data_IF_916954272313
#
_entry.id   IF_916954272313
#
_cell.length_a   1.000
_cell.length_b   1.000
_cell.length_c   1.000
_cell.angle_alpha   90.00
_cell.angle_beta   90.00
_cell.angle_gamma   90.00
#
_symmetry.space_group_name_H-M   'P 1'
#
loop_
_entity.id
_entity.type
_entity.pdbx_description
1 polymer ?
#
# COMPACT_ATOMS: atom_id res chain seq x y z
N UNK A 1 -0.16 -5.76 -27.55
CA UNK A 1 -1.08 -4.75 -26.27
C UNK A 1 -0.23 -3.53 -26.93
N UNK A 2 -1.49 -2.92 -27.43
CA UNK A 2 -1.26 -1.60 -27.62
C UNK A 2 -0.54 -0.53 -26.25
N UNK A 3 0.83 0.25 -26.60
CA UNK A 3 1.19 0.75 -25.65
C UNK A 3 0.56 1.79 -24.69
N UNK A 4 -0.66 2.21 -25.36
CA UNK A 4 -1.57 3.47 -24.41
C UNK A 4 -1.93 2.41 -23.29
N UNK A 5 -2.69 0.88 -23.49
CA UNK A 5 -3.51 0.12 -23.04
C UNK A 5 -2.60 -0.07 -21.75
N UNK A 6 -1.24 -0.75 -22.03
CA UNK A 6 -0.21 -1.11 -20.95
C UNK A 6 0.10 0.07 -19.72
N UNK A 7 0.36 1.54 -20.51
CA UNK A 7 0.66 2.87 -19.73
C UNK A 7 -0.84 3.14 -18.56
N UNK A 8 -1.71 2.78 -19.22
CA UNK A 8 -3.51 2.67 -18.71
C UNK A 8 -3.30 1.73 -17.27
N UNK A 9 -3.12 0.77 -17.66
CA UNK A 9 -3.24 -0.25 -16.81
C UNK A 9 -2.19 0.18 -15.84
N UNK A 10 -1.05 0.20 -15.82
CA UNK A 10 0.07 0.41 -14.92
C UNK A 10 -0.71 1.70 -14.43
N UNK A 11 -1.33 2.64 -14.41
CA UNK A 11 -1.97 3.80 -13.40
C UNK A 11 -3.38 3.42 -12.80
N UNK A 12 -3.84 2.71 -13.31
CA UNK A 12 -4.84 1.94 -12.37
C UNK A 12 -4.38 0.97 -11.77
N UNK A 13 -3.16 0.03 -11.80
CA UNK A 13 -2.73 -0.62 -10.60
C UNK A 13 -1.94 0.14 -9.72
N UNK A 14 -1.25 1.37 -9.62
CA UNK A 14 -1.08 2.11 -9.42
C UNK A 14 -1.76 3.12 -7.97
N UNK A 15 -3.26 3.38 -8.49
CA UNK A 15 -4.12 4.19 -7.73
C UNK A 15 -5.17 2.72 -7.21
N UNK A 16 -5.27 1.64 -7.31
CA UNK A 16 -5.53 0.51 -6.70
C UNK A 16 -4.81 0.24 -5.50
N UNK A 17 -2.99 0.26 -5.80
CA UNK A 17 -2.40 -0.21 -4.56
C UNK A 17 -2.41 0.79 -3.73
N UNK A 18 -2.54 1.94 -4.44
CA UNK A 18 -2.62 3.53 -3.14
C UNK A 18 -3.71 3.50 -2.63
N UNK A 19 -4.96 2.93 -2.98
CA UNK A 19 -5.93 2.82 -2.46
C UNK A 19 -5.41 1.76 -1.10
N UNK A 20 -5.52 0.92 -1.32
CA UNK A 20 -4.80 -0.19 -0.50
C UNK A 20 -3.81 -0.06 0.62
N UNK A 21 -2.81 1.07 -0.13
CA UNK A 21 -1.76 1.38 1.06
C UNK A 21 -2.59 2.34 2.10
N UNK A 22 -3.58 3.61 1.43
CA UNK A 22 -4.30 4.40 1.98
C UNK A 22 -4.99 3.63 3.53
N UNK A 23 -5.85 2.81 3.08
CA UNK A 23 -6.82 1.68 4.49
C UNK A 23 -6.11 1.09 4.86
N UNK A 24 -4.78 1.15 5.09
CA UNK A 24 -3.96 0.44 6.23
C UNK A 24 -4.36 1.44 7.83
N UNK A 25 -4.40 1.34 8.89
CA UNK A 25 -4.11 1.72 9.84
C UNK A 25 -2.87 0.97 10.80
N UNK A 26 -1.66 2.13 10.44
CA UNK A 26 0.03 1.88 11.11
C UNK A 26 -0.33 1.36 12.59
N UNK A 27 -0.67 2.27 13.27
CA UNK A 27 -1.39 1.66 14.77
C UNK A 27 -1.85 0.40 15.22
N UNK A 28 -2.67 -0.26 14.17
CA UNK A 28 -3.10 -1.64 14.22
C UNK A 28 -2.54 -2.71 13.85
N UNK A 29 -1.13 -2.78 12.90
CA UNK A 29 -0.10 -3.21 12.59
C UNK A 29 0.98 -3.42 13.62
N UNK A 30 1.05 -2.41 14.74
CA UNK A 30 1.65 -2.57 15.37
C UNK A 30 1.45 -3.05 17.05
N UNK A 31 0.00 -3.74 16.96
CA UNK A 31 -0.74 -3.83 18.05
C UNK A 31 -0.62 -5.45 18.44
N UNK A 32 -0.89 -6.93 19.06
CA UNK A 32 -1.08 -7.84 19.50
C UNK A 32 -1.57 -8.55 18.38
N UNK A 33 -2.61 -8.18 17.63
CA UNK A 33 -3.55 -8.70 16.78
C UNK A 33 -2.44 -8.48 15.45
N UNK A 34 -1.92 -7.49 15.00
CA UNK A 34 -0.90 -7.21 14.48
C UNK A 34 0.25 -8.36 13.97
N UNK A 35 0.83 -8.67 15.29
CA UNK A 35 1.85 -9.39 15.51
C UNK A 35 0.91 -11.41 14.71
N UNK A 36 -0.22 -11.37 15.64
CA UNK A 36 -0.72 -12.79 15.18
C UNK A 36 -0.84 -12.82 13.64
N UNK A 37 -1.44 -11.72 13.15
CA UNK A 37 -1.69 -11.85 11.90
C UNK A 37 -0.65 -12.02 11.22
N UNK A 38 0.83 -11.31 11.10
CA UNK A 38 2.19 -11.77 11.05
C UNK A 38 2.12 -12.98 10.86
N UNK A 39 2.06 -13.52 11.90
CA UNK A 39 2.95 -15.24 12.56
C UNK A 39 1.67 -15.79 11.92
N UNK A 40 -0.03 -15.88 11.35
CA UNK A 40 -0.94 -16.39 10.96
C UNK A 40 -0.47 -16.55 9.47
N UNK A 41 -0.18 -15.30 8.42
CA UNK A 41 0.54 -15.16 7.26
C UNK A 41 1.68 -15.98 6.97
N UNK A 42 2.91 -16.20 7.89
CA UNK A 42 4.28 -16.48 7.69
C UNK A 42 3.67 -18.52 7.50
N UNK A 43 2.86 -19.12 8.40
CA UNK A 43 2.70 -20.13 8.52
C UNK A 43 2.03 -20.49 7.33
N UNK A 44 1.09 -19.66 7.56
CA UNK A 44 -0.09 -20.11 5.58
C UNK A 44 1.25 -19.67 4.70
N UNK A 45 2.31 -19.51 4.16
CA UNK A 45 2.67 -18.85 3.38
C UNK A 45 4.38 -20.04 2.80
N UNK A 46 4.78 -20.79 5.22
CA UNK A 46 5.62 -21.64 4.54
C UNK A 46 4.71 -22.89 4.21
N UNK A 47 3.37 -23.10 5.21
CA UNK A 47 2.68 -24.26 4.20
C UNK A 47 2.35 -24.22 3.16
N UNK A 48 2.08 -23.40 2.27
CA UNK A 48 1.79 -22.99 0.87
C UNK A 48 2.92 -23.69 0.34
N UNK A 49 4.11 -23.24 0.76
CA UNK A 49 5.42 -23.46 0.35
C UNK A 49 5.91 -24.84 -0.02
N UNK A 50 5.97 -25.70 1.19
CA UNK A 50 5.86 -27.11 1.39
C UNK A 50 4.99 -27.86 0.47
N UNK A 51 3.84 -27.34 0.48
CA UNK A 51 2.92 -28.16 -0.64
C UNK A 51 3.18 -28.15 -1.90
N UNK A 52 3.62 -26.99 -2.46
CA UNK A 52 4.26 -26.67 -3.41
C UNK A 52 5.26 -27.36 -3.97
N UNK A 53 6.24 -27.45 -3.18
CA UNK A 53 7.57 -28.07 -3.63
C UNK A 53 7.25 -29.75 -3.09
N UNK A 54 6.06 -29.87 -2.55
CA UNK A 54 5.37 -31.87 -2.54
C UNK A 54 4.66 -32.23 -4.58
N UNK A 55 4.19 -31.17 -4.47
CA UNK A 55 3.42 -31.32 -5.97
C UNK A 55 4.24 -30.85 -7.41
N UNK A 56 4.97 -30.03 -7.09
CA UNK A 56 6.28 -29.61 -8.39
C UNK A 56 7.53 -30.94 -8.57
N UNK A 57 7.34 -31.51 -6.94
CA UNK A 57 8.45 -32.78 -6.85
C UNK A 57 10.29 -31.92 -7.00
N UNK A 58 10.18 -30.48 -6.07
CA UNK A 58 11.07 -29.43 -5.44
C UNK A 58 11.30 -28.56 -5.91
N UNK A 59 10.50 -27.76 -7.14
CA UNK A 59 10.84 -26.62 -8.13
C UNK A 59 9.96 -25.67 -6.93
N UNK A 60 11.67 -25.24 -6.51
CA UNK A 60 11.26 -23.74 -5.58
C UNK A 60 10.97 -22.80 -6.13
N UNK A 61 11.44 -22.37 -7.27
CA UNK A 61 10.78 -20.79 -7.79
C UNK A 61 8.93 -20.75 -8.02
N UNK A 62 8.77 -21.84 -8.33
CA UNK A 62 7.07 -22.44 -8.73
C UNK A 62 6.33 -22.41 -7.47
N UNK A 63 7.12 -23.05 -6.34
CA UNK A 63 6.40 -23.13 -4.78
C UNK A 63 6.31 -21.40 -3.86
N UNK A 64 7.47 -20.78 -4.39
CA UNK A 64 7.30 -19.49 -3.56
C UNK A 64 6.45 -18.35 -4.40
N UNK A 65 6.12 -18.61 -5.70
CA UNK A 65 4.95 -18.14 -6.48
C UNK A 65 3.60 -18.46 -6.27
N UNK A 66 3.89 -19.76 -5.91
CA UNK A 66 2.27 -20.62 -5.37
C UNK A 66 1.93 -20.20 -3.89
N UNK A 67 2.87 -20.12 -2.97
CA UNK A 67 2.76 -19.50 -1.81
C UNK A 67 2.06 -17.69 -1.66
N UNK A 68 2.92 -17.36 -2.58
CA UNK A 68 2.81 -15.41 -2.53
C UNK A 68 1.24 -15.98 -2.92
N UNK A 69 1.01 -16.70 -4.36
CA UNK A 69 -0.45 -16.57 -4.77
C UNK A 69 -1.81 -16.73 -3.86
N UNK A 70 -1.44 -17.51 -3.32
CA UNK A 70 -2.38 -18.11 -1.88
C UNK A 70 -2.59 -17.50 -1.21
N UNK A 71 -1.05 -16.98 -0.50
CA UNK A 71 -1.53 -16.01 0.96
C UNK A 71 -1.65 -14.69 0.52
N UNK A 72 -2.13 -14.30 -0.88
CA UNK A 72 -2.80 -12.71 -1.38
C UNK A 72 -3.76 -12.54 -0.18
N UNK A 73 -4.34 -11.47 -0.34
CA UNK A 73 -5.78 -11.21 0.00
C UNK A 73 -5.80 -9.62 -0.64
N UNK A 74 -6.74 -8.95 -0.89
CA UNK A 74 -7.45 -7.97 -1.56
C UNK A 74 -8.67 -7.37 -0.21
N UNK A 75 -7.54 -6.34 0.21
CA UNK A 75 -8.29 -5.86 1.38
C UNK A 75 -9.54 -4.95 1.01
N UNK A 76 -9.21 -3.93 -0.24
CA UNK A 76 -10.32 -2.78 -0.91
C UNK A 76 -11.61 -3.73 -0.22
N UNK A 77 -11.55 -4.76 -1.57
CA UNK A 77 -13.27 -5.74 -1.08
C UNK A 77 -12.94 -6.34 -0.28
N UNK A 78 -12.56 -6.61 1.16
CA UNK A 78 -12.97 -6.87 2.42
C UNK A 78 -13.50 -5.69 3.31
N UNK A 79 -12.62 -4.46 2.99
CA UNK A 79 -13.62 -3.18 3.66
C UNK A 79 -14.75 -3.15 3.17
N UNK A 80 -14.79 -3.26 1.48
CA UNK A 80 -15.90 -2.86 0.88
C UNK A 80 -17.60 -3.86 1.51
N UNK A 81 -17.26 -4.99 1.79
CA UNK A 81 -17.77 -6.22 2.49
C UNK A 81 -17.92 -6.11 3.83
N UNK A 82 -16.85 -5.24 4.64
CA UNK A 82 -17.17 -4.89 6.11
C UNK A 82 -18.31 -3.55 6.36
N UNK A 83 -17.86 -2.77 5.62
CA UNK A 83 -18.64 -1.55 4.98
C UNK A 83 -20.10 -2.36 5.30
N UNK A 84 -20.09 -2.54 4.07
CA UNK A 84 -22.07 -2.88 3.95
C UNK A 84 -22.65 -3.52 4.76
N UNK A 85 -21.43 -4.74 5.77
CA UNK A 85 -21.95 -5.46 6.96
C UNK A 85 -21.97 -5.00 7.95
N UNK A 86 -22.10 -3.28 8.08
CA UNK A 86 -22.01 -2.61 9.29
C UNK A 86 -20.71 -3.02 10.23
N UNK A 87 -20.01 -3.64 9.73
CA UNK A 87 -18.90 -4.60 10.66
C UNK A 87 -17.33 -4.07 10.69
N UNK A 88 -17.45 -2.85 10.42
CA UNK A 88 -15.48 -2.49 10.30
C UNK A 88 -15.45 -2.02 11.96
N UNK A 89 -16.10 -1.72 12.69
CA UNK A 89 -16.12 -1.25 14.06
C UNK A 89 -15.84 -2.12 15.22
N UNK A 90 -16.44 -3.31 14.62
CA UNK A 90 -16.72 -4.60 15.25
C UNK A 90 -15.27 -5.33 15.77
N UNK A 91 -15.03 -5.90 16.64
CA UNK A 91 -13.38 -6.72 16.91
C UNK A 91 -13.46 -7.96 15.82
N UNK A 92 -14.34 -8.86 14.95
CA UNK A 92 -14.16 -9.38 14.35
C UNK A 92 -13.81 -8.66 12.83
N UNK A 93 -14.64 -7.66 12.51
CA UNK A 93 -13.96 -6.52 11.25
C UNK A 93 -12.38 -6.23 11.76
N UNK A 94 -12.22 -5.41 12.66
CA UNK A 94 -10.76 -5.17 12.87
C UNK A 94 -9.84 -6.18 12.56
N UNK A 95 -9.68 -7.44 13.15
CA UNK A 95 -9.09 -8.43 13.00
C UNK A 95 -9.20 -9.25 11.52
N UNK A 96 -10.67 -8.74 10.62
CA UNK A 96 -10.16 -9.32 9.38
C UNK A 96 -9.09 -8.39 8.11
N UNK A 97 -9.51 -7.16 9.04
CA UNK A 97 -9.19 -6.10 8.14
C UNK A 97 -7.38 -6.10 8.55
N UNK A 98 -7.03 -5.94 9.99
CA UNK A 98 -5.43 -6.62 10.17
C UNK A 98 -4.96 -8.02 9.25
N UNK A 99 -5.66 -9.03 9.29
CA UNK A 99 -5.10 -10.00 8.80
C UNK A 99 -4.82 -10.03 6.73
N UNK A 100 -6.38 -9.15 6.18
CA UNK A 100 -6.43 -8.60 4.95
C UNK A 100 -4.92 -7.55 5.03
N UNK A 101 -4.96 -6.31 5.83
CA UNK A 101 -3.45 -5.68 5.19
C UNK A 101 -2.00 -6.15 5.17
N UNK A 102 -1.99 -8.04 6.29
CA UNK A 102 -0.81 -8.25 5.62
C UNK A 102 -0.67 -9.34 4.63
N UNK A 103 -1.99 -9.20 4.73
CA UNK A 103 -2.36 -10.31 3.38
C UNK A 103 -2.17 -9.53 1.49
N UNK A 104 -1.84 -8.51 2.13
CA UNK A 104 -1.83 -7.65 0.65
C UNK A 104 -0.32 -6.83 0.72
N UNK A 105 0.38 -6.69 1.94
CA UNK A 105 1.56 -6.07 2.21
C UNK A 105 2.53 -7.15 2.16
N UNK A 106 2.78 -7.93 2.72
CA UNK A 106 3.37 -8.95 2.44
C UNK A 106 3.68 -9.91 1.51
N UNK A 107 2.84 -10.42 0.54
CA UNK A 107 2.69 -10.99 -1.03
C UNK A 107 3.47 -9.55 -1.59
N UNK A 108 3.53 -8.57 -1.60
CA UNK A 108 4.17 -7.24 -2.49
C UNK A 108 5.32 -7.59 -2.22
N UNK A 109 5.81 -7.50 -0.76
CA UNK A 109 7.32 -7.21 -0.66
C UNK A 109 7.90 -8.69 -0.80
N UNK A 110 7.26 -10.01 -0.93
CA UNK A 110 7.83 -11.21 -0.83
C UNK A 110 8.02 -11.36 -2.61
N UNK A 111 7.38 -10.89 -3.47
CA UNK A 111 7.47 -10.59 -4.65
C UNK A 111 8.01 -9.86 -4.94
N UNK A 112 8.58 -8.60 -4.71
CA UNK A 112 9.84 -7.67 -4.60
C UNK A 112 11.03 -7.68 -4.26
N UNK A 113 11.12 -9.09 -3.20
CA UNK A 113 12.51 -9.82 -2.76
C UNK A 113 13.03 -11.06 -3.61
N UNK A 114 12.14 -11.57 -3.51
CA UNK A 114 11.96 -13.77 -4.43
C UNK A 114 11.85 -13.88 -5.15
N UNK A 115 11.51 -12.84 -6.02
CA UNK A 115 10.85 -12.97 -7.87
C UNK A 115 11.74 -11.91 -8.47
N UNK A 116 12.81 -11.24 -7.96
CA UNK A 116 13.80 -10.18 -8.18
C UNK A 116 14.37 -10.73 -9.33
N UNK A 117 14.96 -10.41 -9.84
CA UNK A 117 16.00 -11.03 -11.06
C UNK A 117 17.15 -10.87 -10.10
N UNK A 118 17.47 -10.10 -9.24
CA UNK A 118 18.86 -9.98 -8.33
C UNK A 118 18.73 -10.68 -7.26
N UNK A 119 19.85 -10.88 -6.68
CA UNK A 119 20.31 -11.76 -5.59
C UNK A 119 19.61 -11.21 -4.75
N UNK A 120 18.75 -12.29 -3.94
CA UNK A 120 18.06 -11.92 -2.58
C UNK A 120 18.78 -10.93 -1.86
N UNK A 121 19.49 -10.84 -1.55
CA UNK A 121 20.68 -10.04 -0.84
C UNK A 121 20.65 -8.44 -0.94
N UNK A 122 21.08 -8.18 -2.33
CA UNK A 122 21.42 -7.10 -2.87
C UNK A 122 19.92 -6.70 -3.66
N UNK A 123 18.51 -7.35 -3.36
CA UNK A 123 17.04 -7.03 -3.21
C UNK A 123 16.76 -6.69 -1.90
N UNK A 124 17.61 -7.05 -0.86
CA UNK A 124 17.03 -6.52 0.28
C UNK A 124 17.83 -5.26 1.18
N UNK A 125 18.93 -5.31 0.32
CA UNK A 125 19.56 -3.60 0.74
C UNK A 125 18.94 -2.58 -0.39
N UNK A 126 18.49 -2.87 -1.95
CA UNK A 126 17.42 -1.78 -2.50
C UNK A 126 16.24 -1.47 -2.11
N UNK A 127 15.36 -2.83 -0.90
CA UNK A 127 14.37 -2.21 -0.59
C UNK A 127 14.66 -1.36 0.84
N UNK A 128 15.90 -1.67 1.73
CA UNK A 128 16.24 -0.83 2.67
C UNK A 128 15.99 0.78 1.56
N UNK A 129 17.17 0.51 0.97
CA UNK A 129 17.40 1.99 0.03
C UNK A 129 15.97 2.48 -0.19
N UNK A 130 14.99 1.70 -0.43
CA UNK A 130 13.62 2.59 -1.75
C UNK A 130 12.79 2.80 -0.13
N UNK A 131 12.84 2.57 1.17
CA UNK A 131 12.00 2.65 1.98
C UNK A 131 12.67 4.02 2.79
N UNK A 132 14.67 4.05 3.01
CA UNK A 132 15.04 5.30 3.36
C UNK A 132 14.46 6.24 2.43
N UNK A 133 14.83 6.38 1.45
CA UNK A 133 14.53 7.37 0.08
C UNK A 133 12.94 7.90 -0.13
N UNK A 134 12.22 6.82 0.37
CA UNK A 134 10.55 7.22 0.14
C UNK A 134 10.15 7.88 1.63
N UNK A 135 10.82 7.98 2.77
CA UNK A 135 10.63 8.61 3.68
C UNK A 135 10.92 9.80 3.67
N UNK A 136 12.52 10.38 3.04
CA UNK A 136 12.73 11.55 2.88
C UNK A 136 11.95 12.29 1.63
N UNK A 137 11.39 11.43 0.59
CA UNK A 137 10.78 12.00 -0.56
C UNK A 137 9.51 13.09 0.01
N UNK A 138 8.55 12.17 1.12
CA UNK A 138 7.52 12.05 1.81
C UNK A 138 7.87 13.38 2.73
N UNK A 139 8.73 13.12 3.82
CA UNK A 139 8.65 13.67 4.98
C UNK A 139 9.02 15.43 4.72
N UNK A 140 10.19 15.51 3.27
CA UNK A 140 10.61 16.60 3.17
C UNK A 140 9.56 17.56 2.69
N UNK A 141 8.60 17.46 2.00
CA UNK A 141 7.47 18.26 1.31
C UNK A 141 6.39 18.87 2.46
N UNK A 142 6.47 17.59 3.30
CA UNK A 142 5.54 17.98 4.78
C UNK A 142 6.02 18.81 5.85
N UNK A 143 7.16 18.47 5.85
CA UNK A 143 8.07 18.97 6.83
C UNK A 143 8.34 20.82 6.15
N UNK A 144 8.41 20.89 4.98
CA UNK A 144 8.12 22.07 4.80
C UNK A 144 6.98 23.26 4.34
N UNK A 145 5.77 22.67 4.40
CA UNK A 145 4.61 22.90 4.32
C UNK A 145 3.96 23.04 6.09
N UNK A 146 4.66 22.37 6.80
CA UNK A 146 4.53 22.57 8.19
C UNK A 146 4.89 24.06 8.65
N UNK A 147 6.28 24.14 7.96
CA UNK A 147 6.86 25.36 8.60
C UNK A 147 6.51 27.21 7.74
N UNK A 148 5.68 27.24 6.84
CA UNK A 148 5.10 27.96 6.20
C UNK A 148 3.79 28.78 7.29
N UNK A 149 3.79 29.07 8.46
CA UNK A 149 2.80 29.44 8.94
C UNK A 149 1.88 30.51 8.22
N UNK A 150 1.70 31.06 6.71
CA UNK A 150 1.06 32.01 6.30
C UNK A 150 0.32 31.22 5.29
N UNK A 151 0.40 30.05 4.66
CA UNK A 151 -0.16 28.64 4.05
C UNK A 151 -1.19 28.17 5.03
N UNK A 152 -0.38 27.51 6.66
CA UNK A 152 -1.50 27.04 7.38
C UNK A 152 -3.13 28.31 7.54
N UNK A 153 -3.07 29.33 7.28
CA UNK A 153 -4.15 30.19 8.10
C UNK A 153 -5.12 30.43 6.42
N UNK A 154 -3.95 30.13 5.17
CA UNK A 154 -5.20 29.93 4.19
C UNK A 154 -5.24 29.06 3.73
N UNK A 155 -4.69 27.43 4.07
CA UNK A 155 -5.50 26.69 4.18
C UNK A 155 -6.88 26.62 4.90
N UNK A 156 -6.51 26.91 5.99
CA UNK A 156 -8.09 26.79 6.77
C UNK A 156 -8.82 27.23 6.51
N UNK A 157 -9.02 28.56 5.80
CA UNK A 157 -10.35 29.24 5.10
C UNK A 157 -10.50 29.19 3.81
N UNK A 158 -10.10 27.77 3.40
CA UNK A 158 -10.71 27.36 1.60
C UNK A 158 -10.95 26.46 1.42
N UNK A 159 -11.92 25.55 2.25
CA UNK A 159 -12.18 24.34 2.31
C UNK A 159 -11.89 23.63 1.19
N UNK A 160 -12.44 24.17 0.07
CA UNK A 160 -12.31 23.98 -1.57
C UNK A 160 -11.01 22.97 -1.97
N UNK A 161 -9.63 23.87 -1.69
CA UNK A 161 -8.18 24.16 -1.92
C UNK A 161 -7.70 23.49 -1.31
N UNK A 162 -7.73 22.77 -0.18
CA UNK A 162 -7.31 21.98 0.59
C UNK A 162 -7.34 20.75 -0.11
N UNK A 163 -8.68 20.69 -0.33
CA UNK A 163 -8.96 19.06 -1.29
C UNK A 163 -8.03 19.15 -2.56
N UNK A 164 -8.25 20.14 -3.35
CA UNK A 164 -7.52 20.16 -4.57
C UNK A 164 -5.56 20.13 -4.47
N UNK A 165 -5.14 20.81 -3.46
CA UNK A 165 -3.60 20.57 -3.18
C UNK A 165 -3.82 19.50 -2.36
N UNK A 166 -4.83 18.65 -1.60
CA UNK A 166 -4.01 17.09 -1.40
C UNK A 166 -4.40 16.01 -2.65
N UNK A 167 -5.23 16.35 -3.40
CA UNK A 167 -4.95 15.08 -4.48
C UNK A 167 -3.75 15.47 -5.28
N UNK A 168 -3.23 16.84 -5.53
CA UNK A 168 -2.22 17.20 -6.83
C UNK A 168 -0.81 16.35 -5.38
N UNK A 169 -0.74 16.51 -4.28
CA UNK A 169 0.57 15.90 -3.38
C UNK A 169 -0.13 14.60 -3.43
N UNK A 170 -1.09 13.92 -3.80
CA UNK A 170 -1.13 12.41 -3.78
C UNK A 170 -0.42 11.87 -4.92
N UNK A 171 -0.95 12.38 -6.02
CA UNK A 171 -0.31 12.38 -7.53
C UNK A 171 1.09 12.09 -7.26
N UNK A 172 1.59 13.80 -6.62
CA UNK A 172 2.91 13.73 -6.81
C UNK A 172 3.73 12.73 -6.12
N UNK A 173 3.11 12.06 -4.72
CA UNK A 173 3.63 11.52 -3.88
C UNK A 173 3.75 9.52 -4.58
N UNK A 174 2.62 9.73 -5.23
CA UNK A 174 2.67 8.26 -6.36
C UNK A 174 3.49 8.26 -7.25
N UNK A 175 3.66 9.38 -8.36
CA UNK A 175 4.04 9.34 -9.05
C UNK A 175 5.54 8.89 -9.10
N UNK A 176 6.14 10.11 -7.57
CA UNK A 176 7.46 9.78 -6.94
C UNK A 176 7.93 8.66 -6.71
N UNK A 177 6.70 8.04 -5.89
CA UNK A 177 7.62 6.38 -5.70
C UNK A 177 7.36 5.58 -6.35
N UNK A 178 6.29 4.84 -7.67
CA UNK A 178 5.86 4.41 -8.23
C UNK A 178 7.58 4.44 -9.47
N UNK A 179 7.87 5.76 -9.76
CA UNK A 179 8.88 6.32 -10.29
C UNK A 179 10.03 5.57 -9.88
N UNK A 180 10.87 5.86 -8.54
CA UNK A 180 11.52 5.33 -7.56
C UNK A 180 11.72 3.88 -7.45
N UNK A 181 10.26 3.16 -7.41
CA UNK A 181 10.51 1.81 -7.68
C UNK A 181 11.07 1.17 -9.10
N UNK A 182 10.59 2.10 -9.92
CA UNK A 182 11.03 1.64 -11.48
C UNK A 182 12.15 1.89 -11.00
N UNK A 183 12.74 3.01 -10.95
CA UNK A 183 14.41 2.87 -11.26
C UNK A 183 15.12 2.00 -10.00
N UNK A 184 15.09 1.41 -9.07
CA UNK A 184 15.68 0.68 -8.00
C UNK A 184 14.73 -0.92 -8.56
N UNK A 185 14.43 -1.19 -9.94
CA UNK A 185 13.76 -2.64 -10.51
C UNK A 185 13.17 -3.44 -9.17
N UNK A 186 12.60 -2.27 -8.28
CA UNK A 186 11.59 -3.06 -7.34
C UNK A 186 9.70 -3.03 -7.93
N UNK A 187 9.20 -3.95 -7.82
CA UNK A 187 7.59 -3.63 -8.11
C UNK A 187 7.16 -2.39 -7.81
N UNK A 188 6.34 -2.01 -9.16
CA UNK A 188 5.63 -0.55 -9.19
C UNK A 188 4.73 -0.42 -7.73
N UNK A 189 4.13 -1.73 -8.12
CA UNK A 189 2.41 -1.98 -7.01
C UNK A 189 3.34 -1.23 -5.43
N UNK A 190 4.73 -1.74 -5.06
CA UNK A 190 5.22 -1.70 -3.63
C UNK A 190 5.16 0.12 -3.57
N UNK A 191 5.58 0.38 -4.53
CA UNK A 191 5.70 1.89 -4.65
C UNK A 191 4.84 2.87 -4.24
N UNK A 192 3.47 2.47 -5.00
CA UNK A 192 2.21 2.96 -4.96
C UNK A 192 1.29 2.80 -3.40
N UNK A 193 1.42 1.39 -3.02
CA UNK A 193 1.36 0.64 -2.10
C UNK A 193 1.82 1.42 -0.61
N UNK A 194 3.23 2.10 -1.02
CA UNK A 194 4.27 2.74 0.29
C UNK A 194 3.29 4.28 0.02
N UNK A 195 3.10 4.66 -1.23
CA UNK A 195 2.55 6.06 -1.15
C UNK A 195 1.25 6.41 -0.12
N UNK A 196 0.53 5.22 -0.84
CA UNK A 196 -0.76 5.02 0.37
C UNK A 196 -0.55 5.41 1.71
N UNK A 197 -0.14 3.99 2.23
CA UNK A 197 0.84 4.41 3.64
C UNK A 197 0.82 5.84 4.22
N UNK A 198 1.98 6.35 3.37
CA UNK A 198 2.50 7.83 3.52
C UNK A 198 1.41 8.63 3.95
N UNK A 199 0.77 8.78 2.94
CA UNK A 199 -1.03 9.83 2.66
C UNK A 199 -1.69 9.32 3.78
N UNK A 200 -2.32 8.40 4.19
CA UNK A 200 -2.98 8.03 5.69
C UNK A 200 -2.24 8.41 6.70
N UNK A 201 -1.16 8.69 6.95
CA UNK A 201 -0.30 8.91 8.06
C UNK A 201 0.21 10.46 7.97
N UNK A 202 -0.27 11.28 7.04
CA UNK A 202 -0.20 12.72 6.46
C UNK A 202 -1.44 13.19 7.29
N UNK A 203 -2.66 12.56 6.56
CA UNK A 203 -4.20 13.01 6.72
C UNK A 203 -4.44 12.38 7.62
N UNK A 204 -3.96 11.61 8.70
CA UNK A 204 -4.26 10.88 10.17
C UNK A 204 -4.85 12.48 10.85
N UNK A 205 -4.09 13.01 11.30
CA UNK A 205 -4.02 14.44 11.81
C UNK A 205 -5.35 15.21 11.90
N UNK A 206 -5.84 15.23 10.57
CA UNK A 206 -7.55 15.53 10.16
C UNK A 206 -8.12 15.57 10.98
N UNK A 207 -9.41 16.12 10.12
CA UNK A 207 -10.75 15.68 11.39
C UNK A 207 -11.35 13.99 10.39
N UNK A 208 -12.27 13.68 10.82
CA UNK A 208 -12.64 12.47 10.65
C UNK A 208 -13.52 12.44 9.22
N UNK A 209 -14.11 13.58 9.14
CA UNK A 209 -14.80 14.08 7.96
C UNK A 209 -13.90 14.60 6.48
N UNK A 210 -12.92 15.13 7.01
CA UNK A 210 -12.12 15.40 5.65
C UNK A 210 -11.15 14.11 5.25
N UNK A 211 -10.73 13.38 5.86
CA UNK A 211 -10.09 11.87 5.70
C UNK A 211 -11.21 11.17 4.94
N UNK A 212 -12.80 10.97 5.04
CA UNK A 212 -13.52 10.36 3.81
C UNK A 212 -13.91 11.11 2.88
N UNK A 213 -13.83 12.38 2.89
CA UNK A 213 -14.14 13.31 1.63
C UNK A 213 -12.35 12.80 0.61
N UNK A 214 -11.34 13.15 1.01
CA UNK A 214 -10.39 12.09 0.48
C UNK A 214 -10.40 11.51 -0.25
N UNK A 215 -10.73 10.05 0.46
CA UNK A 215 -10.74 8.92 0.66
C UNK A 215 -12.10 8.50 -0.98
N UNK A 216 -12.98 9.54 -0.37
CA UNK A 216 -14.03 9.36 -2.03
C UNK A 216 -13.44 9.85 -3.09
N UNK A 217 -12.71 10.86 -3.06
CA UNK A 217 -11.91 11.90 -4.18
C UNK A 217 -11.11 10.59 -5.00
N UNK A 218 -10.20 10.15 -4.11
CA UNK A 218 -8.92 9.31 -4.60
C UNK A 218 -9.90 8.13 -5.17
N UNK A 219 -10.49 7.45 -4.44
CA UNK A 219 -11.97 6.07 -5.32
C UNK A 219 -12.32 7.11 -6.50
N UNK A 220 -12.73 8.21 -6.55
CA UNK A 220 -13.69 8.36 -7.64
C UNK A 220 -12.36 8.45 -9.07
N UNK A 221 -11.18 9.04 -8.63
CA UNK A 221 -10.13 8.91 -9.55
C UNK A 221 -9.35 7.74 -9.98
N UNK A 222 -9.63 7.06 -8.53
CA UNK A 222 -8.88 5.39 -8.98
C UNK A 222 -9.69 4.95 -9.46
N UNK A 223 -11.34 4.56 -9.31
CA UNK A 223 -12.37 3.99 -9.85
C UNK A 223 -12.75 4.44 -11.95
N UNK A 224 -12.17 5.75 -11.79
CA UNK A 224 -12.61 6.34 -12.93
C UNK A 224 -11.66 6.25 -14.12
N UNK A 225 -10.92 5.38 -14.20
CA UNK A 225 -10.00 4.45 -15.31
C UNK A 225 -10.10 3.14 -15.43
#
# INVERSE_FOLDING_TARGET
>A
MTEGVEILREIDMGFLFLLAGFEINTNDLKSKQGKNALITWLLGFSFAILLGLIITKGALDFSIVLGIATTSTALGTLLLILKDANMTDSNIGKSVLIHGAFGELLPIIAMSLLLSTLTPWLSTIILIIFVLLAFVIVITPVRFIRKMPLLGNAILSASHTIIQTTLRITVFILASLTVLTAILSLDIALGAFVAGIFINVIISPFSSEHKKEIEKKIEIVGFSF
#
